data_IF_987198907208
#
_entry.id   IF_987198907208
#
_cell.length_a   1.000
_cell.length_b   1.000
_cell.length_c   1.000
_cell.angle_alpha   90.00
_cell.angle_beta   90.00
_cell.angle_gamma   90.00
#
_symmetry.space_group_name_H-M   'P 1'
#
loop_
_entity.id
_entity.type
_entity.pdbx_description
1 polymer ?
#
# COMPACT_ATOMS: atom_id res chain seq x y z
N UNK A 1 18.84 -7.13 -65.54
CA UNK A 1 18.29 -5.94 -64.56
C UNK A 1 17.73 -6.57 -63.35
N UNK A 2 18.31 -6.07 -62.14
CA UNK A 2 18.36 -6.64 -60.87
C UNK A 2 16.86 -6.84 -60.15
N UNK A 3 17.22 -7.98 -59.31
CA UNK A 3 16.57 -7.98 -58.18
C UNK A 3 16.69 -7.35 -56.83
N UNK A 4 15.79 -7.12 -56.24
CA UNK A 4 16.38 -6.94 -54.80
C UNK A 4 15.58 -7.50 -54.17
N UNK A 5 16.00 -8.78 -53.17
CA UNK A 5 15.89 -8.95 -51.61
C UNK A 5 15.15 -8.16 -50.68
N UNK A 6 14.58 -8.29 -49.61
CA UNK A 6 14.62 -9.49 -48.51
C UNK A 6 12.96 -8.96 -47.89
N UNK A 7 12.99 -10.40 -46.67
CA UNK A 7 11.89 -10.62 -45.91
C UNK A 7 12.28 -10.00 -44.88
N UNK A 8 11.58 -10.27 -44.02
CA UNK A 8 11.18 -10.84 -41.90
C UNK A 8 10.71 -9.64 -41.72
N UNK A 9 9.73 -10.09 -40.33
CA UNK A 9 8.99 -11.77 -39.70
C UNK A 9 9.36 -11.51 -38.38
N UNK A 10 8.87 -10.32 -38.08
CA UNK A 10 9.46 -10.92 -36.25
C UNK A 10 8.50 -12.34 -35.60
N UNK A 11 8.78 -13.26 -35.24
CA UNK A 11 8.39 -14.29 -34.35
C UNK A 11 9.18 -14.99 -33.15
N UNK A 12 8.71 -14.69 -32.40
CA UNK A 12 9.17 -15.66 -31.10
C UNK A 12 9.26 -16.94 -31.29
N UNK A 13 10.32 -17.78 -30.68
CA UNK A 13 10.14 -19.02 -30.15
C UNK A 13 10.83 -19.17 -29.01
N UNK A 14 10.47 -19.47 -27.72
CA UNK A 14 11.16 -20.25 -26.44
C UNK A 14 10.99 -21.47 -27.46
N UNK A 15 12.21 -22.38 -26.99
CA UNK A 15 11.76 -23.25 -26.12
C UNK A 15 13.00 -23.79 -24.61
N UNK A 16 12.42 -24.72 -24.49
CA UNK A 16 13.20 -25.01 -22.65
C UNK A 16 14.21 -26.49 -23.76
N UNK A 17 15.20 -26.02 -22.74
CA UNK A 17 15.92 -27.41 -23.04
C UNK A 17 17.08 -27.14 -21.60
N UNK A 18 16.94 -27.97 -20.92
CA UNK A 18 17.81 -29.13 -19.97
C UNK A 18 19.21 -28.06 -19.33
N UNK A 19 19.28 -28.92 -17.69
CA UNK A 19 20.63 -28.82 -17.19
C UNK A 19 21.87 -28.85 -17.48
N UNK A 20 22.70 -28.04 -17.33
CA UNK A 20 24.34 -28.26 -17.11
C UNK A 20 24.88 -27.73 -15.83
N UNK A 21 24.53 -28.38 -14.57
CA UNK A 21 25.27 -28.17 -13.44
C UNK A 21 27.43 -27.89 -14.19
N UNK A 22 27.60 -27.33 -13.37
CA UNK A 22 29.06 -26.83 -13.19
C UNK A 22 29.47 -25.52 -13.68
N UNK A 23 29.13 -24.88 -12.92
CA UNK A 23 29.76 -23.11 -13.12
C UNK A 23 29.59 -22.67 -11.22
N UNK A 24 29.71 -23.92 -10.50
CA UNK A 24 29.49 -23.44 -9.34
C UNK A 24 30.78 -23.07 -8.85
N UNK A 25 32.11 -23.11 -9.25
CA UNK A 25 33.46 -23.01 -8.37
C UNK A 25 34.46 -21.96 -9.86
N UNK A 26 34.14 -20.50 -9.76
CA UNK A 26 35.34 -19.69 -10.00
C UNK A 26 35.37 -18.61 -9.05
N UNK A 27 36.70 -18.29 -8.11
CA UNK A 27 36.13 -17.29 -7.34
C UNK A 27 36.63 -16.05 -7.93
N UNK A 28 35.80 -15.62 -7.64
CA UNK A 28 35.73 -13.62 -7.85
C UNK A 28 36.64 -13.13 -8.08
N UNK A 29 37.71 -12.29 -8.74
CA UNK A 29 38.64 -11.46 -8.12
C UNK A 29 38.75 -10.55 -7.10
N UNK A 30 39.65 -10.83 -5.97
CA UNK A 30 39.30 -10.04 -4.47
C UNK A 30 39.72 -8.87 -5.08
N UNK A 31 38.36 -7.22 -4.53
CA UNK A 31 38.34 -6.30 -5.04
C UNK A 31 39.78 -5.01 -4.16
N UNK A 32 40.19 -5.04 -4.81
CA UNK A 32 41.58 -4.12 -4.14
C UNK A 32 40.82 -2.83 -3.40
N UNK A 33 42.01 -2.70 -2.25
CA UNK A 33 41.45 -1.87 -0.98
C UNK A 33 41.93 -0.17 -1.61
N UNK A 34 40.33 0.40 -1.51
CA UNK A 34 40.59 1.82 -1.63
C UNK A 34 40.31 2.30 -0.88
N UNK A 35 41.53 3.01 0.04
CA UNK A 35 41.14 3.74 1.49
C UNK A 35 40.58 4.83 1.09
N UNK A 36 39.24 5.45 1.54
CA UNK A 36 38.79 6.72 1.08
C UNK A 36 37.98 7.39 2.44
N UNK A 37 39.10 7.30 3.29
CA UNK A 37 38.59 8.36 4.46
C UNK A 37 37.27 8.99 4.52
N UNK A 38 36.46 8.60 5.64
CA UNK A 38 35.79 9.97 6.18
C UNK A 38 34.23 10.10 5.17
N UNK A 39 33.09 9.23 5.66
CA UNK A 39 31.70 9.53 5.46
C UNK A 39 31.02 9.52 6.89
N UNK A 40 31.05 10.59 6.93
CA UNK A 40 29.83 10.92 8.33
C UNK A 40 28.40 10.04 8.71
N UNK A 41 28.52 9.73 9.42
CA UNK A 41 27.24 8.34 9.89
C UNK A 41 26.24 9.23 9.34
N UNK A 42 25.25 8.49 8.61
CA UNK A 42 23.77 9.09 8.41
C UNK A 42 23.04 8.93 9.34
N UNK A 43 22.55 10.18 9.96
CA UNK A 43 22.09 10.49 10.81
C UNK A 43 20.66 10.23 10.95
N UNK A 44 20.52 9.41 11.96
CA UNK A 44 19.04 9.09 12.43
C UNK A 44 18.13 9.91 11.83
N UNK A 45 17.44 9.54 10.72
CA UNK A 45 16.38 9.85 10.11
C UNK A 45 15.23 10.25 11.85
N UNK A 46 15.25 11.36 12.45
CA UNK A 46 14.47 12.16 13.30
C UNK A 46 13.41 11.14 13.71
N UNK A 47 12.94 10.06 14.58
CA UNK A 47 11.52 9.40 14.21
C UNK A 47 10.56 10.75 14.91
N UNK A 48 9.27 11.23 14.02
CA UNK A 48 8.26 11.74 14.31
C UNK A 48 7.74 11.80 14.98
N UNK A 49 8.62 11.85 16.81
CA UNK A 49 8.08 11.72 17.76
C UNK A 49 7.38 13.06 17.77
N UNK A 50 5.77 12.46 18.10
CA UNK A 50 4.17 13.35 18.66
C UNK A 50 3.70 13.15 17.42
N UNK A 51 3.33 12.47 16.81
CA UNK A 51 2.12 12.46 15.71
C UNK A 51 1.42 10.47 17.19
N UNK A 52 0.17 11.09 17.24
CA UNK A 52 -0.73 10.56 18.20
C UNK A 52 -1.08 9.37 17.46
N UNK A 53 -0.53 8.29 18.14
CA UNK A 53 -1.03 7.00 16.93
C UNK A 53 -2.26 7.05 17.24
N UNK A 54 -3.11 6.27 15.85
CA UNK A 54 -4.24 5.96 15.94
C UNK A 54 -4.31 4.54 15.86
N UNK A 55 -4.41 3.58 16.80
CA UNK A 55 -4.69 2.75 16.96
C UNK A 55 -6.06 1.45 17.07
N UNK A 56 -6.03 0.01 16.77
CA UNK A 56 -6.80 -0.71 16.30
C UNK A 56 -7.65 -0.76 17.96
N UNK A 57 -8.88 -0.61 18.08
CA UNK A 57 -9.75 -0.63 19.44
C UNK A 57 -9.50 -1.88 20.29
N UNK A 58 -9.71 -2.99 19.03
CA UNK A 58 -9.37 -4.19 19.89
C UNK A 58 -8.18 -4.96 19.89
N UNK A 59 -7.13 -4.83 19.27
CA UNK A 59 -5.27 -5.22 19.62
C UNK A 59 -4.61 -4.72 19.84
N UNK A 60 -4.97 -2.89 19.83
CA UNK A 60 -4.39 -2.05 20.05
C UNK A 60 -2.80 -1.90 18.80
N UNK A 61 -3.04 -2.62 17.84
CA UNK A 61 -1.99 -2.73 16.60
C UNK A 61 -2.19 -1.05 15.94
N UNK A 62 -0.86 -0.46 15.64
CA UNK A 62 -1.11 0.50 14.97
C UNK A 62 -1.91 0.81 13.35
N UNK A 63 -2.81 1.40 13.07
CA UNK A 63 -3.56 1.63 11.85
C UNK A 63 -2.64 2.68 11.31
N UNK A 64 -2.96 4.15 11.59
CA UNK A 64 -2.44 4.99 11.26
C UNK A 64 -2.26 6.16 12.06
N UNK A 65 -1.73 7.17 12.20
CA UNK A 65 -1.45 8.13 12.70
C UNK A 65 -2.34 9.86 12.23
N UNK A 66 -2.64 10.83 13.58
CA UNK A 66 -3.05 12.00 13.65
C UNK A 66 -3.20 12.47 12.41
N UNK A 67 -1.59 12.69 11.96
CA UNK A 67 -1.15 13.28 10.69
C UNK A 67 -2.04 13.01 9.32
N UNK A 68 -2.17 11.95 9.31
CA UNK A 68 -2.61 11.09 7.96
C UNK A 68 -4.39 11.73 8.35
N UNK A 69 -5.05 12.50 8.66
CA UNK A 69 -6.25 12.84 9.07
C UNK A 69 -6.55 13.41 7.43
N UNK A 70 -7.24 13.43 6.78
CA UNK A 70 -7.60 13.77 5.77
C UNK A 70 -9.17 14.16 5.92
N UNK A 71 -9.25 15.19 4.84
CA UNK A 71 -11.06 16.00 4.76
C UNK A 71 -11.28 15.79 3.29
N UNK A 72 -12.14 14.69 3.34
CA UNK A 72 -12.78 14.51 2.11
C UNK A 72 -14.57 15.23 1.74
N UNK A 73 -14.87 15.97 0.96
CA UNK A 73 -16.13 16.04 0.49
C UNK A 73 -16.38 17.43 1.45
N UNK A 74 -15.29 18.31 2.56
CA UNK A 74 -15.51 19.25 3.04
C UNK A 74 -15.03 18.72 4.77
N UNK A 75 -15.42 17.56 4.90
CA UNK A 75 -15.27 17.09 6.42
C UNK A 75 -14.51 15.84 6.34
N UNK A 76 -13.80 15.55 7.94
CA UNK A 76 -13.20 14.62 7.70
C UNK A 76 -13.75 13.24 8.64
N UNK A 77 -15.09 13.60 9.28
CA UNK A 77 -16.05 12.25 9.71
C UNK A 77 -17.30 12.59 8.80
N UNK A 78 -17.86 11.27 8.39
CA UNK A 78 -18.85 11.24 7.82
C UNK A 78 -19.82 10.16 8.60
N UNK A 79 -21.17 10.64 8.70
CA UNK A 79 -22.13 9.66 8.56
C UNK A 79 -22.67 8.65 7.76
N UNK A 80 -22.57 7.41 8.03
CA UNK A 80 -23.72 6.65 6.29
C UNK A 80 -24.22 5.55 6.96
N UNK A 81 -25.38 5.18 5.79
CA UNK A 81 -25.68 4.18 6.45
C UNK A 81 -25.62 3.04 5.22
N UNK A 82 -25.19 1.70 5.76
CA UNK A 82 -24.71 0.99 4.42
C UNK A 82 -26.41 0.12 3.95
N UNK A 83 -26.63 -0.56 2.72
CA UNK A 83 -28.20 -1.09 2.42
C UNK A 83 -29.10 -2.03 3.32
N UNK A 84 -28.42 -2.24 4.27
CA UNK A 84 -29.08 -2.87 5.27
C UNK A 84 -29.40 -2.19 6.78
N UNK A 85 -29.31 -0.95 6.47
CA UNK A 85 -29.42 0.07 7.86
C UNK A 85 -28.62 0.33 8.34
N UNK A 86 -27.27 -0.27 8.54
CA UNK A 86 -26.36 -0.51 9.96
C UNK A 86 -25.76 1.09 9.41
N UNK A 87 -25.72 2.30 10.21
CA UNK A 87 -25.14 3.64 10.54
C UNK A 87 -23.10 3.55 11.01
N UNK A 88 -22.73 3.73 10.31
CA UNK A 88 -20.93 4.08 10.71
C UNK A 88 -21.19 5.46 10.55
N UNK A 89 -19.81 6.18 11.71
CA UNK A 89 -19.51 7.51 11.46
C UNK A 89 -18.02 6.73 11.28
N UNK A 90 -17.67 7.17 9.51
CA UNK A 90 -16.25 7.38 8.90
C UNK A 90 -15.22 7.75 9.06
N UNK A 91 -14.28 7.56 9.68
CA UNK A 91 -13.32 9.04 9.73
C UNK A 91 -11.85 8.44 8.62
N UNK A 92 -11.80 10.04 7.75
CA UNK A 92 -10.97 10.09 6.38
C UNK A 92 -9.71 10.12 6.66
N UNK A 93 -8.83 9.16 6.16
CA UNK A 93 -7.09 8.94 6.37
C UNK A 93 -6.99 8.95 5.05
N UNK A 94 -5.49 9.67 5.00
CA UNK A 94 -4.82 9.49 3.37
C UNK A 94 -4.48 7.87 3.36
N UNK A 95 -3.35 7.95 4.52
CA UNK A 95 -3.09 6.24 4.79
C UNK A 95 -2.99 5.64 5.97
N UNK A 96 -3.48 4.25 5.84
CA UNK A 96 -3.70 3.77 7.07
C UNK A 96 -2.43 1.91 6.84
N UNK A 97 -1.63 2.42 7.04
CA UNK A 97 -0.45 1.15 6.78
C UNK A 97 -0.86 0.21 7.47
N UNK A 98 -1.31 0.13 8.67
CA UNK A 98 -1.40 -1.00 9.57
C UNK A 98 -2.99 -1.62 9.16
N UNK A 99 -3.46 -1.58 8.22
CA UNK A 99 -4.64 -1.95 7.42
C UNK A 99 -4.08 -3.52 6.39
N UNK A 100 -4.57 -4.39 6.51
CA UNK A 100 -5.07 -5.40 5.42
C UNK A 100 -6.28 -5.45 4.50
N UNK A 101 -6.77 -5.70 3.16
CA UNK A 101 -7.67 -5.80 2.45
C UNK A 101 -8.39 -7.14 2.05
N UNK A 102 -9.64 -7.37 2.21
CA UNK A 102 -10.28 -8.60 2.06
C UNK A 102 -11.38 -7.96 0.71
N UNK A 103 -11.55 -9.52 0.01
CA UNK A 103 -12.46 -9.69 -1.19
C UNK A 103 -11.93 -8.31 -2.68
N UNK A 104 -12.85 -8.58 -3.52
CA UNK A 104 -12.51 -7.54 -4.77
C UNK A 104 -12.93 -6.04 -4.45
N UNK A 105 -12.28 -4.92 -5.16
CA UNK A 105 -12.90 -3.88 -5.28
C UNK A 105 -14.60 -3.46 -5.82
N UNK A 106 -15.32 -2.96 -5.32
CA UNK A 106 -16.83 -2.68 -5.61
C UNK A 106 -17.20 -1.25 -5.56
N UNK A 107 -17.72 -0.97 -6.89
CA UNK A 107 -18.53 0.49 -6.78
C UNK A 107 -19.60 0.24 -6.01
N UNK A 108 -20.14 -0.79 -5.82
CA UNK A 108 -21.76 -0.82 -5.09
C UNK A 108 -21.69 -0.13 -4.00
N UNK A 109 -23.00 0.93 -3.97
CA UNK A 109 -23.16 1.15 -2.99
C UNK A 109 -22.12 2.33 -2.47
N UNK A 110 -21.09 2.63 -3.35
CA UNK A 110 -20.01 3.35 -2.87
C UNK A 110 -20.67 4.80 -2.12
N UNK A 111 -20.63 5.31 -0.91
CA UNK A 111 -20.79 6.91 -0.24
C UNK A 111 -19.62 7.91 -0.71
N UNK A 112 -18.54 7.57 -1.36
CA UNK A 112 -18.07 9.01 -2.18
C UNK A 112 -17.76 8.38 -3.42
N UNK A 113 -18.48 9.23 -4.24
CA UNK A 113 -18.92 9.31 -6.03
C UNK A 113 -17.14 9.52 -6.21
N UNK A 114 -17.22 8.49 -7.41
CA UNK A 114 -15.95 8.33 -8.14
C UNK A 114 -14.91 7.63 -7.42
N UNK A 115 -14.82 6.59 -6.58
CA UNK A 115 -14.32 5.44 -5.67
C UNK A 115 -15.13 4.26 -6.22
N UNK A 116 -14.32 3.37 -6.07
CA UNK A 116 -14.51 2.13 -5.60
C UNK A 116 -13.87 2.01 -4.28
N UNK A 117 -14.83 0.86 -3.23
CA UNK A 117 -14.48 0.23 -2.49
C UNK A 117 -13.92 -0.74 -2.21
N UNK A 118 -13.12 -0.93 -1.16
CA UNK A 118 -12.67 -2.84 -0.81
C UNK A 118 -12.29 -2.89 0.90
N UNK A 119 -13.05 -3.84 1.78
CA UNK A 119 -12.89 -4.28 3.03
C UNK A 119 -11.88 -4.18 3.54
N UNK A 120 -11.27 -3.18 4.92
CA UNK A 120 -10.48 -2.84 5.05
C UNK A 120 -10.12 -3.50 6.71
N UNK A 121 -9.42 -4.23 7.01
CA UNK A 121 -9.34 -5.30 7.63
C UNK A 121 -7.67 -4.28 9.06
N UNK A 122 -8.30 -5.04 10.41
CA UNK A 122 -6.44 -4.56 10.87
C UNK A 122 -5.78 -5.97 10.40
N UNK A 123 -4.15 -5.59 10.28
CA UNK A 123 -3.33 -6.96 9.88
C UNK A 123 -3.27 -7.39 10.94
N UNK A 124 -3.40 -7.02 12.26
CA UNK A 124 -2.75 -7.98 13.44
C UNK A 124 -4.24 -8.78 13.65
N UNK A 125 -5.39 -8.73 14.11
CA UNK A 125 -6.55 -9.42 14.16
C UNK A 125 -7.66 -9.46 13.22
N UNK A 126 -7.31 -8.99 12.32
CA UNK A 126 -8.98 -9.23 11.42
C UNK A 126 -9.81 -8.33 11.07
N UNK A 127 -9.87 -7.89 12.82
CA UNK A 127 -11.46 -7.19 13.01
C UNK A 127 -11.60 -5.99 11.80
N UNK A 128 -12.54 -5.80 11.00
CA UNK A 128 -13.43 -4.89 9.94
C UNK A 128 -13.14 -3.41 10.90
N UNK A 129 -12.66 -2.94 9.95
CA UNK A 129 -12.03 -1.33 10.26
C UNK A 129 -12.65 0.01 9.05
N UNK A 130 -13.00 -0.99 8.55
CA UNK A 130 -13.83 0.24 7.47
C UNK A 130 -13.60 -0.56 5.56
N UNK A 131 -13.05 0.52 4.93
CA UNK A 131 -12.49 0.68 3.77
C UNK A 131 -11.92 1.57 3.16
N UNK A 132 -10.84 1.11 2.09
CA UNK A 132 -9.99 1.54 1.40
C UNK A 132 -10.96 2.04 -0.42
N UNK A 133 -11.01 3.13 -0.59
CA UNK A 133 -11.35 3.68 -1.56
C UNK A 133 -10.39 4.22 -2.54
N UNK A 134 -10.60 3.98 -3.25
CA UNK A 134 -9.72 4.20 -4.91
C UNK A 134 -10.13 4.55 -5.79
N UNK A 135 -9.62 5.88 -6.18
CA UNK A 135 -10.62 6.61 -7.37
C UNK A 135 -9.56 6.25 -8.66
N UNK A 136 -10.26 6.07 -10.09
CA UNK A 136 -9.63 5.37 -11.17
C UNK A 136 -8.10 6.27 -11.45
N UNK A 137 -7.61 7.05 -11.40
CA UNK A 137 -6.76 8.56 -11.66
C UNK A 137 -4.86 7.64 -10.17
N UNK A 138 -5.39 6.71 -9.67
CA UNK A 138 -4.93 5.89 -8.73
C UNK A 138 -4.47 6.39 -7.37
N UNK A 139 -5.09 8.24 -7.33
CA UNK A 139 -5.24 8.27 -5.98
C UNK A 139 -6.49 7.36 -4.74
N UNK A 140 -6.03 7.46 -3.88
CA UNK A 140 -6.80 6.64 -2.51
C UNK A 140 -6.52 7.47 -1.53
N UNK A 141 -7.58 6.71 -0.35
CA UNK A 141 -8.02 7.01 1.06
C UNK A 141 -8.17 6.38 2.04
N UNK A 142 -8.54 6.39 3.23
CA UNK A 142 -9.27 5.15 3.94
C UNK A 142 -10.66 5.71 4.66
N UNK A 143 -11.72 5.31 4.46
CA UNK A 143 -12.75 5.42 5.84
C UNK A 143 -12.77 4.23 6.72
N UNK A 144 -12.35 4.65 7.89
CA UNK A 144 -12.16 3.60 9.17
C UNK A 144 -13.30 4.28 9.86
N UNK A 145 -13.78 3.18 10.53
CA UNK A 145 -14.89 3.14 11.56
C UNK A 145 -14.28 3.78 12.49
N UNK A 146 -15.00 4.76 13.05
CA UNK A 146 -14.48 5.68 14.15
C UNK A 146 -14.51 5.14 15.50
N UNK A 147 -15.64 4.10 15.90
CA UNK A 147 -15.76 3.77 16.97
C UNK A 147 -14.77 2.56 17.11
N UNK A 148 -14.18 1.99 16.12
CA UNK A 148 -12.76 0.81 16.19
C UNK A 148 -11.27 1.26 16.14
N UNK A 149 -11.10 2.64 16.31
CA UNK A 149 -10.34 3.03 16.59
C UNK A 149 -10.07 3.71 17.89
N UNK A 150 -9.01 4.26 18.53
CA UNK A 150 -8.69 4.73 19.44
C UNK A 150 -7.81 5.29 19.27
N UNK A 151 -7.21 7.02 19.98
CA UNK A 151 -5.98 7.92 19.89
C UNK A 151 -5.49 7.49 20.89
N UNK A 152 -4.13 6.93 20.72
CA UNK A 152 -3.35 7.17 21.59
C UNK A 152 -2.52 8.31 21.57
N UNK A 153 -2.53 8.91 23.26
CA UNK A 153 -1.70 9.86 23.69
C UNK A 153 0.03 9.47 23.76
N UNK A 154 0.54 10.11 23.06
CA UNK A 154 2.16 10.15 23.09
C UNK A 154 2.55 10.12 24.58
#
# INVERSE_FOLDING_TARGET
MNRPLVQAGCFWPYPLSQNRFLYLFRPDPKPEKVDVDSFGAPQGNKSPATANAIVCRQCLHVITSSAERKVIDGAHSHTFANPEGIVFEIACYRDAWGCGYVGPASPEFTWFVGYVWRIAVCASCHVHLGWRFSAPDGHFFHGLIASRLIVKDA
#
